data_IF_472444856555
#
_entry.id   IF_472444856555
#
_cell.length_a   1.000
_cell.length_b   1.000
_cell.length_c   1.000
_cell.angle_alpha   90.00
_cell.angle_beta   90.00
_cell.angle_gamma   90.00
#
_symmetry.space_group_name_H-M   'P 1'
#
loop_
_entity.id
_entity.type
_entity.pdbx_description
1 polymer ?
#
# COMPACT_ATOMS: atom_id res chain seq x y z
N UNK A 1 -37.39 26.65 -6.96
CA UNK A 1 -37.35 26.80 -5.79
C UNK A 1 -36.48 26.02 -4.57
N UNK A 2 -36.83 24.82 -4.65
CA UNK A 2 -36.17 23.64 -3.78
C UNK A 2 -34.53 23.90 -4.19
N UNK A 3 -34.23 24.04 -5.20
CA UNK A 3 -32.73 24.27 -5.89
C UNK A 3 -31.94 25.23 -5.06
N UNK A 4 -33.17 26.50 -5.61
CA UNK A 4 -32.31 27.94 -4.75
C UNK A 4 -32.37 27.67 -3.25
N UNK A 5 -32.64 26.96 -2.61
CA UNK A 5 -33.14 26.95 -1.19
C UNK A 5 -31.55 25.95 -0.99
N UNK A 6 -31.51 24.80 -1.44
CA UNK A 6 -30.51 23.91 -1.21
C UNK A 6 -29.17 24.63 -1.70
N UNK A 7 -29.09 25.65 -2.98
CA UNK A 7 -27.69 26.29 -3.20
C UNK A 7 -27.49 27.25 -1.61
N UNK A 8 -28.43 27.85 -1.53
CA UNK A 8 -28.37 28.65 0.28
C UNK A 8 -27.37 27.90 1.19
N UNK A 9 -28.33 26.79 1.62
CA UNK A 9 -27.61 25.79 2.31
C UNK A 9 -26.10 25.58 2.30
N UNK A 10 -25.35 24.91 0.93
CA UNK A 10 -24.52 24.87 0.52
C UNK A 10 -23.51 25.67 0.78
N UNK A 11 -24.06 27.22 0.16
CA UNK A 11 -22.96 28.41 0.95
C UNK A 11 -22.86 28.96 2.12
N UNK A 12 -23.74 28.10 2.78
CA UNK A 12 -23.44 28.20 4.82
C UNK A 12 -23.20 27.07 5.14
N UNK A 13 -22.19 26.24 4.42
CA UNK A 13 -20.92 25.32 5.16
C UNK A 13 -20.09 25.75 5.42
N UNK A 14 -19.39 25.38 6.06
CA UNK A 14 -18.16 25.90 6.80
C UNK A 14 -16.84 25.35 5.43
N UNK A 15 -16.33 25.83 5.21
CA UNK A 15 -15.23 25.91 4.34
C UNK A 15 -14.61 24.39 4.46
N UNK A 16 -14.63 24.27 3.89
CA UNK A 16 -13.79 22.19 3.55
C UNK A 16 -12.81 22.25 3.79
N UNK A 17 -11.99 21.66 4.76
CA UNK A 17 -10.57 21.81 3.98
C UNK A 17 -10.33 20.51 3.87
N UNK A 18 -9.64 20.70 2.20
CA UNK A 18 -9.35 19.75 0.67
C UNK A 18 -8.40 18.93 0.98
N UNK A 19 -7.25 19.04 2.23
CA UNK A 19 -6.30 18.59 2.31
C UNK A 19 -6.19 17.95 3.75
N UNK A 20 -5.91 16.86 4.15
CA UNK A 20 -5.43 16.17 5.30
C UNK A 20 -4.39 15.79 5.91
N UNK A 21 -3.90 15.75 6.97
CA UNK A 21 -2.44 15.68 7.43
C UNK A 21 -2.00 14.49 7.21
N UNK A 22 -0.63 13.96 6.93
CA UNK A 22 -0.22 12.80 6.29
C UNK A 22 -0.76 12.02 8.01
N UNK A 23 -0.77 11.17 7.87
CA UNK A 23 -0.26 10.20 9.12
C UNK A 23 0.87 9.22 8.80
N UNK A 24 1.46 9.23 9.86
CA UNK A 24 2.86 8.71 10.40
C UNK A 24 2.22 6.95 11.09
N UNK A 25 2.32 5.99 10.11
CA UNK A 25 1.75 4.64 10.61
C UNK A 25 3.21 4.33 11.37
N UNK A 26 4.73 4.62 11.82
CA UNK A 26 5.35 3.76 11.85
C UNK A 26 5.21 3.37 13.30
N UNK A 27 4.38 4.14 14.49
CA UNK A 27 3.95 3.40 15.50
C UNK A 27 3.31 1.84 15.43
N UNK A 28 2.53 2.25 14.40
CA UNK A 28 1.38 1.00 14.58
C UNK A 28 2.19 -0.47 13.91
N UNK A 29 2.89 -0.14 12.63
CA UNK A 29 4.03 -0.71 11.89
C UNK A 29 4.78 -1.73 13.27
N UNK A 30 5.49 -0.76 13.95
CA UNK A 30 6.28 -0.90 15.01
C UNK A 30 5.67 -1.90 16.10
N UNK A 31 4.63 -1.70 16.48
CA UNK A 31 3.45 -2.66 17.16
C UNK A 31 3.54 -4.03 16.28
N UNK A 32 3.09 -4.10 15.12
CA UNK A 32 2.69 -5.01 14.29
C UNK A 32 3.79 -6.14 14.27
N UNK A 33 5.26 -5.61 14.21
CA UNK A 33 6.69 -5.67 14.13
C UNK A 33 6.84 -7.07 15.38
N UNK A 34 6.10 -6.61 16.99
CA UNK A 34 6.33 -7.33 17.96
C UNK A 34 5.36 -8.65 18.01
N UNK A 35 4.75 -8.95 16.86
CA UNK A 35 3.22 -9.77 17.26
C UNK A 35 4.22 -10.75 16.11
N UNK A 36 4.49 -12.12 16.83
CA UNK A 36 5.41 -12.89 15.83
C UNK A 36 4.34 -13.38 14.76
N UNK A 37 4.85 -14.03 13.87
CA UNK A 37 4.38 -14.43 12.68
C UNK A 37 4.34 -16.16 12.34
N UNK A 38 4.03 -16.89 13.62
CA UNK A 38 4.45 -18.32 14.04
C UNK A 38 2.98 -18.97 14.63
N UNK A 39 2.93 -20.08 14.59
CA UNK A 39 1.87 -20.82 14.97
C UNK A 39 1.48 -20.76 16.28
N UNK A 40 2.78 -20.74 16.80
CA UNK A 40 2.42 -20.37 18.40
C UNK A 40 2.11 -18.95 18.72
N UNK A 41 1.85 -17.87 18.07
CA UNK A 41 1.49 -16.52 18.18
C UNK A 41 -0.20 -17.07 18.78
N UNK A 42 -0.59 -16.41 19.89
CA UNK A 42 -1.96 -16.37 20.10
C UNK A 42 -3.09 -15.92 18.88
N UNK A 43 -3.84 -17.21 18.37
CA UNK A 43 -4.65 -16.62 17.37
C UNK A 43 -5.25 -15.43 17.54
N UNK A 44 -5.78 -14.41 18.32
CA UNK A 44 -6.43 -13.41 18.21
C UNK A 44 -5.42 -12.57 17.96
N UNK A 45 -4.36 -12.31 18.19
CA UNK A 45 -3.35 -11.26 17.87
C UNK A 45 -2.90 -11.91 16.36
N UNK A 46 -2.49 -13.22 16.11
CA UNK A 46 -2.51 -13.52 14.86
C UNK A 46 -3.71 -13.07 13.32
N UNK A 47 -4.07 -13.24 14.37
CA UNK A 47 -5.72 -12.70 12.62
C UNK A 47 -5.32 -11.19 13.03
N UNK A 48 -5.44 -10.53 13.99
CA UNK A 48 -5.17 -9.03 14.03
C UNK A 48 -4.08 -8.57 13.43
N UNK A 49 -2.87 -9.05 13.49
CA UNK A 49 -1.79 -8.89 12.47
C UNK A 49 -2.03 -9.41 11.00
N UNK A 50 -2.81 -10.26 10.74
CA UNK A 50 -2.93 -10.66 9.17
C UNK A 50 -3.63 -9.74 8.48
N UNK A 51 -4.94 -9.45 9.27
CA UNK A 51 -5.58 -8.51 8.96
C UNK A 51 -5.46 -6.94 8.43
N UNK A 52 -4.38 -6.71 9.37
CA UNK A 52 -3.95 -5.43 9.22
C UNK A 52 -2.97 -5.16 8.26
N UNK A 53 -2.14 -6.42 7.94
CA UNK A 53 -1.10 -6.53 6.93
C UNK A 53 -1.54 -6.55 5.69
N UNK A 54 -2.77 -7.53 5.68
CA UNK A 54 -3.71 -7.87 4.71
C UNK A 54 -4.22 -6.15 3.60
N UNK A 55 -4.99 -5.63 4.43
CA UNK A 55 -5.62 -4.38 4.43
C UNK A 55 -4.70 -3.27 3.99
N UNK A 56 -3.36 -3.08 4.67
CA UNK A 56 -2.40 -2.27 3.89
C UNK A 56 -1.74 -2.68 2.90
N UNK A 57 -1.38 -4.07 2.58
CA UNK A 57 -1.02 -4.81 1.10
C UNK A 57 -1.95 -4.79 0.27
N UNK A 58 -3.16 -4.69 0.39
CA UNK A 58 -3.92 -4.71 -0.89
C UNK A 58 -5.32 -3.53 -0.44
N UNK A 59 -5.45 -3.04 0.02
CA UNK A 59 -6.53 -1.70 0.47
C UNK A 59 -7.88 -2.25 0.69
N UNK A 60 -7.86 -3.62 1.42
CA UNK A 60 -9.09 -4.16 1.66
C UNK A 60 -9.77 -3.70 2.87
N UNK A 61 -10.89 -3.45 2.59
CA UNK A 61 -11.56 -2.62 3.54
C UNK A 61 -12.18 -4.04 4.52
N UNK A 62 -12.84 -3.74 5.79
CA UNK A 62 -13.44 -4.77 6.61
C UNK A 62 -14.01 -6.05 5.76
N UNK A 63 -15.15 -5.36 4.86
CA UNK A 63 -15.58 -6.23 4.50
C UNK A 63 -14.94 -7.22 3.53
N UNK A 64 -14.15 -6.46 2.75
CA UNK A 64 -13.16 -7.41 1.47
C UNK A 64 -12.83 -8.71 2.46
N UNK A 65 -11.92 -8.13 3.42
CA UNK A 65 -11.17 -8.91 4.55
C UNK A 65 -12.37 -10.54 5.04
N UNK A 66 -13.45 -10.12 5.19
CA UNK A 66 -14.56 -11.08 5.69
C UNK A 66 -14.65 -12.17 4.69
N UNK A 67 -14.82 -11.46 3.08
CA UNK A 67 -15.32 -12.00 2.15
C UNK A 67 -13.77 -13.07 1.33
N UNK A 68 -12.51 -13.29 2.29
CA UNK A 68 -11.59 -13.52 1.73
C UNK A 68 -11.79 -15.38 1.48
N UNK A 69 -12.24 -15.97 0.51
CA UNK A 69 -12.22 -17.28 0.19
C UNK A 69 -10.82 -18.19 0.25
N UNK A 70 -11.01 -18.99 1.86
CA UNK A 70 -9.50 -19.34 2.04
C UNK A 70 -9.52 -20.64 0.91
N UNK A 71 -10.37 -21.13 0.72
CA UNK A 71 -10.26 -22.27 -0.45
C UNK A 71 -9.73 -21.79 -1.80
N UNK A 72 -9.87 -20.32 -2.06
CA UNK A 72 -8.97 -19.30 -3.19
C UNK A 72 -8.05 -19.43 -3.01
N UNK A 73 -7.16 -19.43 -1.76
CA UNK A 73 -5.95 -18.73 -1.24
C UNK A 73 -4.55 -19.52 -1.68
N UNK A 74 -3.69 -19.60 -2.27
CA UNK A 74 -3.08 -20.12 -2.92
C UNK A 74 -1.85 -19.53 -2.60
N UNK A 75 -0.31 -20.37 -2.48
CA UNK A 75 1.14 -19.82 -2.36
C UNK A 75 2.02 -20.52 -3.58
N UNK A 76 2.32 -19.62 -4.33
CA UNK A 76 3.12 -19.91 -5.26
C UNK A 76 4.42 -20.21 -5.30
N UNK A 77 5.45 -20.76 -5.98
CA UNK A 77 6.97 -21.03 -5.83
C UNK A 77 7.90 -20.03 -5.63
N UNK A 78 6.89 -18.85 -5.70
CA UNK A 78 8.04 -17.19 -5.14
C UNK A 78 7.40 -16.74 -4.30
N UNK A 79 6.65 -17.37 -3.05
CA UNK A 79 5.87 -17.08 -2.16
C UNK A 79 5.25 -16.15 -1.94
N UNK A 80 4.36 -15.82 -3.07
CA UNK A 80 3.56 -15.09 -3.63
C UNK A 80 2.48 -15.30 -3.37
N UNK A 81 1.31 -14.43 -2.16
CA UNK A 81 -0.19 -15.06 -1.83
C UNK A 81 -0.99 -14.57 -3.00
N UNK A 82 -1.62 -15.70 -3.41
CA UNK A 82 -2.84 -14.67 -4.09
C UNK A 82 -4.26 -15.54 -3.57
N UNK A 83 -5.20 -14.65 -3.56
CA UNK A 83 -6.48 -15.15 -2.68
C UNK A 83 -7.62 -14.64 -3.35
N UNK A 84 -8.85 -14.94 -3.45
CA UNK A 84 -9.87 -14.33 -4.24
C UNK A 84 -10.67 -13.64 -2.95
N UNK A 85 -11.61 -12.44 -3.06
CA UNK A 85 -12.76 -12.31 -2.33
C UNK A 85 -14.02 -12.07 -3.03
N UNK A 86 -14.71 -12.91 -2.65
CA UNK A 86 -15.73 -13.19 -3.20
C UNK A 86 -16.92 -12.05 -2.45
N UNK A 87 -17.77 -11.64 -3.82
CA UNK A 87 -18.87 -10.58 -3.18
C UNK A 87 -18.36 -9.40 -2.55
N UNK A 88 -17.27 -8.41 -2.98
CA UNK A 88 -17.17 -7.44 -2.24
C UNK A 88 -17.83 -6.35 -2.42
N UNK A 89 -17.83 -5.52 -1.65
CA UNK A 89 -19.39 -4.09 -1.71
C UNK A 89 -19.61 -3.45 -2.91
N UNK A 90 -18.64 -3.74 -4.15
CA UNK A 90 -18.89 -3.17 -5.51
C UNK A 90 -19.92 -3.96 -6.12
N UNK A 91 -20.51 -3.54 -7.06
CA UNK A 91 -21.43 -4.20 -7.74
C UNK A 91 -21.05 -3.80 -9.22
N UNK A 92 -20.93 -4.65 -10.35
CA UNK A 92 -20.42 -4.65 -11.68
C UNK A 92 -22.12 -5.19 -12.26
N UNK A 93 -22.42 -4.35 -13.24
CA UNK A 93 -23.61 -4.74 -14.21
C UNK A 93 -24.80 -5.14 -13.18
N UNK A 94 -25.19 -4.54 -12.12
CA UNK A 94 -25.98 -5.29 -11.10
C UNK A 94 -25.68 -7.09 -10.42
N UNK A 95 -24.19 -7.27 -10.75
CA UNK A 95 -24.27 -8.60 -10.13
C UNK A 95 -23.39 -8.43 -8.96
N UNK A 96 -22.89 -8.95 -7.78
CA UNK A 96 -21.43 -9.37 -7.34
C UNK A 96 -20.29 -9.78 -8.03
N UNK A 97 -18.86 -9.22 -7.39
CA UNK A 97 -17.46 -9.51 -8.07
C UNK A 97 -17.13 -10.61 -7.65
N UNK A 98 -15.95 -11.64 -8.42
CA UNK A 98 -14.92 -11.81 -7.96
C UNK A 98 -14.07 -11.36 -8.43
N UNK A 99 -12.71 -10.58 -6.88
CA UNK A 99 -11.65 -9.88 -7.34
C UNK A 99 -10.28 -10.69 -6.76
N UNK A 100 -9.60 -11.08 -7.42
CA UNK A 100 -8.38 -11.37 -7.40
C UNK A 100 -7.09 -10.41 -6.65
N UNK A 101 -6.59 -10.98 -6.16
CA UNK A 101 -4.94 -10.18 -4.95
C UNK A 101 -4.22 -11.05 -5.39
N UNK A 102 -3.15 -10.55 -5.36
CA UNK A 102 -1.46 -11.10 -5.40
C UNK A 102 -0.44 -10.47 -4.14
N UNK A 103 -0.75 -10.78 -3.13
CA UNK A 103 0.46 -10.54 -2.19
C UNK A 103 1.48 -11.06 -2.19
N UNK A 104 3.24 -9.73 -2.18
CA UNK A 104 4.39 -10.27 -2.10
C UNK A 104 4.73 -10.55 -0.97
N UNK A 105 5.82 -10.82 -0.59
CA UNK A 105 6.70 -11.25 0.32
C UNK A 105 7.13 -9.95 1.03
N UNK A 106 7.55 -9.73 2.33
CA UNK A 106 7.97 -8.50 2.84
C UNK A 106 9.32 -9.28 2.84
N UNK A 107 10.52 -8.43 2.92
CA UNK A 107 12.18 -8.61 3.46
C UNK A 107 11.97 -8.86 4.35
N UNK A 108 11.51 -8.03 5.49
CA UNK A 108 10.87 -7.56 7.09
C UNK A 108 10.15 -9.02 7.35
N UNK A 109 10.83 -10.18 7.55
CA UNK A 109 9.64 -11.35 7.77
C UNK A 109 9.06 -10.81 9.27
N UNK A 110 9.12 -9.63 9.91
CA UNK A 110 8.37 -9.66 11.14
C UNK A 110 6.83 -8.31 10.41
N UNK A 111 7.25 -8.24 9.25
CA UNK A 111 5.79 -7.29 8.69
C UNK A 111 5.65 -8.40 7.52
N UNK A 112 6.17 -9.22 7.19
CA UNK A 112 5.85 -10.28 5.93
C UNK A 112 3.94 -10.67 5.74
N UNK A 113 3.34 -9.91 5.53
CA UNK A 113 1.70 -10.35 5.23
C UNK A 113 1.41 -11.87 4.49
N UNK A 114 2.60 -12.69 3.99
CA UNK A 114 2.35 -13.88 3.18
C UNK A 114 2.85 -14.81 4.34
N UNK A 115 3.70 -14.69 5.33
CA UNK A 115 4.44 -15.21 6.56
C UNK A 115 3.06 -15.25 7.39
N UNK A 116 2.40 -14.00 7.90
CA UNK A 116 1.41 -13.85 8.99
C UNK A 116 0.18 -15.19 8.34
N UNK A 117 -0.14 -14.80 6.81
CA UNK A 117 -1.13 -15.57 6.45
C UNK A 117 -0.90 -16.90 6.67
N UNK A 118 0.48 -17.60 6.44
CA UNK A 118 0.50 -18.90 6.15
C UNK A 118 0.68 -19.40 8.47
N UNK A 119 1.10 -18.54 8.68
CA UNK A 119 1.07 -19.00 10.16
C UNK A 119 -0.37 -19.09 10.89
N UNK A 120 -1.20 -18.28 10.09
CA UNK A 120 -2.95 -18.46 10.65
C UNK A 120 -3.31 -19.64 9.80
N UNK A 121 -3.11 -19.32 8.83
CA UNK A 121 -4.08 -20.45 7.87
C UNK A 121 -3.57 -21.69 8.93
N UNK A 122 -2.11 -22.23 9.20
CA UNK A 122 -1.60 -23.57 9.37
C UNK A 122 -1.74 -23.05 10.92
N UNK A 123 -2.41 -22.61 11.49
CA UNK A 123 -2.36 -22.50 13.32
C UNK A 123 -3.10 -23.55 14.14
N UNK A 124 -2.62 -24.20 15.09
CA UNK A 124 -3.00 -25.52 15.50
C UNK A 124 -4.90 -25.65 16.25
N UNK A 125 -5.40 -24.03 16.62
CA UNK A 125 -5.89 -24.02 16.93
C UNK A 125 -7.30 -23.96 15.80
N UNK A 126 -7.23 -23.94 14.87
CA UNK A 126 -7.92 -24.34 13.39
C UNK A 126 -7.72 -25.58 12.94
N UNK A 127 -6.94 -26.36 12.97
CA UNK A 127 -6.69 -27.71 12.11
C UNK A 127 -7.72 -28.23 12.45
N UNK A 128 -8.77 -28.37 13.44
CA UNK A 128 -10.32 -29.10 12.82
C UNK A 128 -11.18 -28.58 11.93
N UNK A 129 -10.81 -27.67 11.69
CA UNK A 129 -11.45 -26.68 10.80
C UNK A 129 -11.10 -26.87 9.51
N UNK A 130 -11.13 -28.16 9.03
CA UNK A 130 -11.12 -28.18 7.36
C UNK A 130 -11.40 -27.49 6.48
N UNK A 131 -12.63 -27.42 6.82
CA UNK A 131 -14.04 -27.40 5.30
C UNK A 131 -14.32 -25.70 5.56
N UNK A 132 -13.29 -24.91 6.81
CA UNK A 132 -13.86 -23.46 6.50
C UNK A 132 -13.45 -22.89 5.28
N UNK A 133 -14.08 -21.81 4.77
CA UNK A 133 -13.89 -21.17 3.65
C UNK A 133 -13.22 -19.49 4.29
N UNK A 134 -13.83 -19.14 5.29
CA UNK A 134 -12.97 -18.31 6.24
C UNK A 134 -12.20 -17.95 6.51
N UNK A 135 -11.63 -16.63 6.49
CA UNK A 135 -10.12 -16.77 6.51
C UNK A 135 -9.40 -16.21 8.55
N UNK A 136 -11.04 -15.53 8.40
CA UNK A 136 -10.94 -14.78 9.84
C UNK A 136 -12.15 -15.80 10.55
N UNK A 137 -11.69 -16.10 11.78
CA UNK A 137 -13.08 -16.82 12.34
C UNK A 137 -13.26 -15.82 14.23
N UNK A 138 -13.99 -16.62 14.48
CA UNK A 138 -14.50 -16.03 15.91
C UNK A 138 -13.07 -16.65 17.17
N UNK A 139 -12.42 -16.01 17.80
CA UNK A 139 -11.27 -16.38 19.06
C UNK A 139 -12.06 -17.69 19.85
N UNK A 140 -13.39 -17.09 20.26
CA UNK A 140 -14.25 -17.68 21.13
C UNK A 140 -14.96 -19.25 20.55
N UNK A 141 -15.23 -18.99 19.14
CA UNK A 141 -15.90 -19.87 18.63
C UNK A 141 -15.84 -20.22 17.21
N UNK A 142 -14.57 -20.78 17.12
CA UNK A 142 -13.40 -20.80 15.93
C UNK A 142 -14.19 -21.58 14.69
N UNK A 143 -15.22 -22.19 14.72
CA UNK A 143 -16.53 -22.58 13.90
C UNK A 143 -16.92 -21.05 12.68
N UNK A 144 -17.39 -20.03 13.51
CA UNK A 144 -18.02 -19.10 13.05
C UNK A 144 -17.05 -18.37 12.26
N UNK A 145 -17.35 -17.84 11.44
CA UNK A 145 -16.87 -16.75 10.91
C UNK A 145 -16.73 -15.41 11.22
N UNK A 146 -15.85 -14.45 11.30
CA UNK A 146 -15.82 -13.28 11.98
C UNK A 146 -16.58 -11.97 11.67
N UNK A 147 -17.33 -11.35 12.40
CA UNK A 147 -18.19 -10.34 11.63
C UNK A 147 -17.18 -9.30 11.21
N UNK A 148 -17.65 -8.33 10.47
CA UNK A 148 -17.52 -7.50 9.65
C UNK A 148 -17.10 -5.82 10.83
N UNK A 149 -17.95 -6.15 11.57
CA UNK A 149 -17.49 -5.01 12.67
C UNK A 149 -16.37 -5.28 13.36
N UNK A 150 -16.11 -6.40 13.61
CA UNK A 150 -15.36 -7.00 15.42
C UNK A 150 -13.73 -6.27 13.99
N UNK A 151 -13.66 -7.10 12.64
CA UNK A 151 -12.95 -6.68 12.10
C UNK A 151 -12.31 -5.39 12.00
N UNK A 152 -13.57 -4.13 11.69
CA UNK A 152 -13.55 -2.57 11.68
C UNK A 152 -12.71 -2.19 12.79
N UNK A 153 -13.42 -3.01 14.21
CA UNK A 153 -12.73 -2.06 15.02
C UNK A 153 -11.31 -2.79 15.70
N UNK A 154 -10.75 -3.93 15.15
CA UNK A 154 -9.42 -4.55 14.83
C UNK A 154 -8.60 -3.61 14.00
N UNK A 155 -8.98 -3.46 13.35
CA UNK A 155 -7.84 -2.07 12.02
C UNK A 155 -8.28 -0.79 12.45
N UNK A 156 -9.16 -0.48 12.89
CA UNK A 156 -9.58 0.64 13.43
C UNK A 156 -8.49 1.12 14.78
N UNK A 157 -8.57 -0.10 16.12
CA UNK A 157 -7.54 -0.18 17.31
C UNK A 157 -6.26 -0.39 16.40
N UNK A 158 -5.51 -0.26 16.09
CA UNK A 158 -4.14 -0.73 15.05
C UNK A 158 -3.51 0.23 14.92
N UNK A 159 -4.89 1.55 14.08
CA UNK A 159 -4.45 2.53 13.66
C UNK A 159 -4.32 3.69 14.64
N UNK A 160 -5.25 3.27 15.70
CA UNK A 160 -4.87 4.63 17.19
C UNK A 160 -3.59 4.37 17.77
N UNK A 161 -2.74 3.39 17.47
CA UNK A 161 -1.86 3.63 17.93
C UNK A 161 -0.90 4.67 17.10
N UNK A 162 -0.95 5.43 15.65
CA UNK A 162 -0.65 6.17 15.09
C UNK A 162 -1.02 7.56 15.10
N UNK A 163 -2.81 7.28 15.39
CA UNK A 163 -3.70 8.84 15.43
C UNK A 163 -4.33 8.71 15.85
N UNK A 164 -4.92 9.88 16.47
CA UNK A 164 -6.33 10.13 17.04
C UNK A 164 -7.29 10.43 15.86
N UNK A 165 -6.73 11.14 14.78
CA UNK A 165 -7.71 11.22 13.79
C UNK A 165 -8.77 10.60 13.44
N UNK A 166 -10.64 10.80 13.54
CA UNK A 166 -11.76 9.88 13.63
C UNK A 166 -11.65 9.81 11.98
N UNK A 167 -12.68 8.23 11.93
CA UNK A 167 -12.72 8.45 10.16
C UNK A 167 -11.51 7.68 9.35
N UNK A 168 -10.55 7.41 10.03
CA UNK A 168 -9.25 7.23 8.99
C UNK A 168 -9.43 5.87 9.19
N UNK A 169 -9.45 5.14 7.84
CA UNK A 169 -8.87 3.67 7.12
C UNK A 169 -7.61 3.07 6.85
N UNK A 170 -7.50 1.83 7.22
CA UNK A 170 -6.22 1.18 6.71
C UNK A 170 -5.85 1.21 5.14
N UNK A 171 -6.93 1.16 4.98
CA UNK A 171 -6.90 0.99 3.57
C UNK A 171 -6.97 2.93 2.68
N UNK A 172 -7.34 4.63 3.33
CA UNK A 172 -6.99 5.44 3.45
C UNK A 172 -5.52 5.41 3.48
N UNK A 173 -5.00 5.21 4.70
CA UNK A 173 -3.36 5.41 5.13
C UNK A 173 -2.59 4.66 3.51
N UNK A 174 -2.59 3.44 3.57
CA UNK A 174 -2.26 2.55 2.51
C UNK A 174 -1.92 3.54 1.42
N UNK A 175 -3.47 3.76 0.98
CA UNK A 175 -3.05 4.22 -0.53
C UNK A 175 -2.55 5.76 -1.01
N UNK A 176 -3.04 6.12 -0.01
CA UNK A 176 -2.28 7.76 0.37
C UNK A 176 -0.81 7.76 0.30
N UNK A 177 -0.14 6.67 1.49
CA UNK A 177 1.12 6.18 1.03
C UNK A 177 1.96 5.48 0.72
N UNK A 178 1.10 5.17 -0.38
CA UNK A 178 1.71 4.64 -1.95
C UNK A 178 2.26 5.24 -3.23
N UNK A 179 1.67 6.30 -2.92
CA UNK A 179 1.71 7.75 -4.07
C UNK A 179 3.24 8.36 -3.62
N UNK A 180 3.94 8.26 -2.42
CA UNK A 180 5.01 8.83 -1.99
C UNK A 180 6.02 7.68 -2.16
N UNK A 181 5.79 7.08 -2.21
CA UNK A 181 6.48 5.73 -2.37
C UNK A 181 6.71 4.99 -3.76
N UNK A 182 6.37 5.99 -5.00
CA UNK A 182 6.77 5.65 -5.88
C UNK A 182 5.59 4.59 -7.12
N UNK A 183 4.83 4.07 -6.33
CA UNK A 183 3.52 3.29 -7.46
C UNK A 183 2.77 4.47 -7.75
N UNK A 184 2.40 4.51 -8.82
CA UNK A 184 1.56 4.49 -10.21
C UNK A 184 0.61 5.05 -9.27
N UNK A 185 -0.57 6.60 -9.64
CA UNK A 185 -1.41 6.34 -9.64
C UNK A 185 -2.27 5.66 -10.26
N UNK A 186 -2.30 5.66 -11.08
CA UNK A 186 -2.95 4.38 -11.94
C UNK A 186 -3.09 3.49 -11.49
N UNK A 187 -1.95 2.76 -10.96
CA UNK A 187 -1.54 1.06 -10.25
C UNK A 187 -2.59 1.52 -8.48
N UNK A 188 -2.74 2.57 -7.89
CA UNK A 188 -3.64 2.86 -6.86
C UNK A 188 -4.59 2.74 -7.27
N UNK A 189 -5.22 3.17 -8.30
CA UNK A 189 -6.70 3.24 -8.43
C UNK A 189 -7.02 1.95 -9.05
N UNK A 190 -6.21 1.15 -9.82
CA UNK A 190 -6.48 -0.09 -9.74
C UNK A 190 -6.61 -1.01 -8.87
N UNK A 191 -5.69 -1.15 -7.95
CA UNK A 191 -5.66 -1.74 -6.92
C UNK A 191 -6.68 -1.55 -5.65
N UNK A 192 -6.97 -0.37 -5.55
CA UNK A 192 -8.03 0.70 -5.29
C UNK A 192 -9.30 0.35 -5.93
N UNK A 193 -9.70 -0.77 -6.54
CA UNK A 193 -10.97 -1.07 -7.67
C UNK A 193 -11.99 0.37 -7.28
N UNK A 194 -11.40 1.75 -7.85
CA UNK A 194 -12.08 2.65 -8.06
C UNK A 194 -12.11 3.02 -9.97
N UNK A 195 -13.34 3.73 -10.02
CA UNK A 195 -13.42 3.68 -11.57
C UNK A 195 -12.82 4.98 -11.79
N UNK A 196 -12.23 6.16 -11.21
CA UNK A 196 -11.80 6.99 -11.74
C UNK A 196 -10.48 7.89 -10.71
N UNK A 197 -9.60 8.27 -11.16
CA UNK A 197 -8.57 8.57 -9.76
C UNK A 197 -9.64 9.73 -9.03
N UNK A 198 -10.12 10.77 -9.53
CA UNK A 198 -10.89 11.46 -8.63
C UNK A 198 -11.14 11.09 -7.21
N UNK A 199 -12.04 9.94 -7.35
CA UNK A 199 -12.30 9.03 -6.00
C UNK A 199 -10.98 8.82 -5.20
N UNK A 200 -10.16 8.39 -6.07
CA UNK A 200 -8.66 8.35 -5.02
C UNK A 200 -8.26 9.87 -4.94
N UNK A 201 -8.15 10.60 -5.59
CA UNK A 201 -7.62 12.04 -4.88
C UNK A 201 -8.94 13.14 -3.88
N UNK A 202 -9.89 12.89 -4.29
CA UNK A 202 -10.90 13.52 -3.04
C UNK A 202 -11.58 12.85 -1.88
N UNK A 203 -11.34 10.81 -1.76
CA UNK A 203 -11.48 10.67 -0.41
C UNK A 203 -10.74 9.87 0.53
N UNK A 204 -9.50 9.60 -0.22
CA UNK A 204 -7.76 8.32 -0.10
C UNK A 204 -7.24 9.36 -0.03
N UNK A 205 -6.80 10.45 -0.96
CA UNK A 205 -4.89 11.07 -0.87
C UNK A 205 -5.27 12.20 0.51
N UNK A 206 -4.23 12.08 0.97
CA UNK A 206 -3.71 13.16 2.17
C UNK A 206 -2.97 14.22 2.34
N UNK A 207 -1.68 13.52 1.74
CA UNK A 207 -0.88 14.28 1.10
C UNK A 207 -0.89 15.71 0.77
N UNK A 208 -0.08 17.16 1.15
CA UNK A 208 -0.35 18.29 1.01
C UNK A 208 0.71 18.48 -0.46
N UNK A 209 0.47 19.09 -1.75
CA UNK A 209 1.15 19.56 -2.48
C UNK A 209 1.93 20.49 -1.92
N UNK A 210 1.93 21.24 -1.24
CA UNK A 210 2.14 22.40 -0.20
C UNK A 210 3.41 22.39 0.92
N UNK A 211 3.57 21.11 0.74
CA UNK A 211 4.72 20.43 1.61
C UNK A 211 5.62 19.84 0.67
N UNK A 212 5.61 20.04 -0.38
CA UNK A 212 6.61 19.61 -1.37
C UNK A 212 7.90 20.83 -1.36
N UNK A 213 8.86 21.09 -1.38
CA UNK A 213 9.68 22.14 -1.39
C UNK A 213 10.02 22.52 -3.49
N UNK A 214 8.76 22.88 -3.87
CA UNK A 214 8.60 23.12 -5.12
C UNK A 214 9.41 24.42 -5.51
N UNK A 215 10.21 25.42 -4.54
CA UNK A 215 10.87 26.37 -4.68
C UNK A 215 12.39 26.05 -5.17
N UNK A 216 12.32 24.79 -4.37
CA UNK A 216 14.23 24.34 -5.00
C UNK A 216 14.15 23.25 -6.31
N UNK A 217 12.70 22.39 -6.29
CA UNK A 217 12.76 22.00 -7.68
C UNK A 217 12.69 22.64 -8.88
N UNK A 218 11.70 23.54 -8.63
CA UNK A 218 11.72 24.74 -9.70
C UNK A 218 12.54 25.55 -10.06
N UNK A 219 13.46 26.47 -8.85
CA UNK A 219 14.34 27.65 -8.91
C UNK A 219 15.63 26.32 -8.71
N UNK A 220 15.95 25.36 -8.91
CA UNK A 220 17.22 25.20 -9.00
C UNK A 220 17.78 24.62 -10.43
N UNK A 221 18.46 26.05 -10.75
CA UNK A 221 19.23 26.41 -11.81
C UNK A 221 20.10 25.39 -11.93
N UNK A 222 19.79 24.63 -12.85
CA UNK A 222 21.18 23.69 -13.15
C UNK A 222 22.60 24.06 -13.96
N UNK A 223 23.42 24.65 -12.88
CA UNK A 223 24.77 25.74 -13.09
C UNK A 223 25.41 24.54 -13.16
N UNK A 224 25.40 23.89 -14.27
CA UNK A 224 26.63 23.29 -14.48
C UNK A 224 26.40 22.48 -16.42
N UNK A 225 26.20 22.76 -16.53
CA UNK A 225 26.05 23.12 -18.47
C UNK A 225 27.50 24.47 -18.88
N UNK A 226 28.75 24.12 -18.22
CA UNK A 226 29.58 24.43 -19.02
C UNK A 226 30.35 23.92 -20.04
N UNK A 227 29.54 23.87 -21.10
CA UNK A 227 30.19 23.42 -22.37
C UNK A 227 31.43 24.40 -22.69
N UNK A 228 32.59 23.66 -22.67
CA UNK A 228 33.76 24.69 -23.14
C UNK A 228 34.23 23.53 -24.34
N UNK A 229 33.94 24.15 -25.76
CA UNK A 229 34.76 24.12 -26.66
C UNK A 229 35.24 25.08 -27.17
N UNK A 230 36.69 25.25 -27.55
CA UNK A 230 37.50 26.00 -28.92
C UNK A 230 38.10 27.45 -28.01
N UNK A 231 39.25 27.87 -28.01
CA UNK A 231 40.13 28.16 -29.40
C UNK A 231 41.44 28.20 -28.52
N UNK A 232 42.39 27.40 -29.11
CA UNK A 232 43.48 27.76 -29.60
C UNK A 232 44.41 29.40 -29.17
N UNK A 233 45.67 29.03 -29.08
CA UNK A 233 46.81 29.06 -29.82
C UNK A 233 48.41 28.30 -29.89
N UNK A 234 49.48 28.25 -29.91
CA UNK A 234 51.01 28.34 -29.91
C UNK A 234 51.82 27.84 -28.62
N UNK A 235 52.47 27.37 -28.34
CA UNK A 235 53.83 27.54 -28.72
C UNK A 235 54.71 25.86 -28.35
N UNK A 236 55.79 25.92 -29.60
CA UNK A 236 56.62 24.45 -29.28
C UNK A 236 57.71 23.84 -27.95
N UNK A 237 58.19 22.78 -28.37
CA UNK A 237 58.98 22.70 -28.11
C UNK A 237 59.53 20.96 -28.29
N UNK A 238 60.79 21.22 -29.36
CA UNK A 238 61.44 19.79 -29.85
C UNK A 238 61.60 19.47 -28.71
N UNK A 239 61.94 17.89 -28.66
CA UNK A 239 62.72 16.70 -28.56
C UNK A 239 62.54 15.41 -29.24
N UNK A 240 63.31 15.11 -30.26
CA UNK A 240 64.25 13.75 -30.51
C UNK A 240 63.25 12.79 -29.59
N UNK A 241 63.19 11.61 -29.88
CA UNK A 241 63.97 10.39 -29.90
C UNK A 241 63.25 9.60 -30.33
N UNK A 242 64.12 8.73 -31.24
CA UNK A 242 64.01 7.26 -32.36
C UNK A 242 63.25 6.53 -31.50
N UNK A 243 62.43 5.53 -31.97
CA UNK A 243 62.59 3.52 -31.97
C UNK A 243 61.68 3.84 -33.18
N UNK A 244 61.99 3.02 -34.76
CA UNK A 244 61.68 1.93 -34.58
C UNK A 244 61.09 0.84 -34.48
N UNK A 245 59.71 0.74 -34.80
CA UNK A 245 59.23 -0.65 -35.75
C UNK A 245 58.59 -0.65 -36.78
N UNK A 246 58.97 -1.08 -37.92
CA UNK A 246 58.40 -1.27 -39.12
C UNK A 246 56.62 -2.34 -39.29
N UNK A 247 56.35 -1.42 -40.31
CA UNK A 247 55.38 -2.00 -41.01
C UNK A 247 55.67 -3.22 -40.93
N UNK A 248 53.97 -3.70 -41.21
CA UNK A 248 53.32 -4.67 -41.97
C UNK A 248 53.69 -6.50 -42.33
N UNK A 249 52.61 -6.97 -42.40
CA UNK A 249 52.34 -8.34 -42.91
C UNK A 249 53.15 -9.10 -42.84
N UNK A 250 52.37 -10.86 -42.29
CA UNK A 250 51.44 -11.50 -43.28
C UNK A 250 50.18 -12.40 -41.93
#
# INVERSE_FOLDING_TARGET
LVNNLLDTLTCREPPKQIHRPTIDISPTLNHIRQIQSTTSTPLSLLQKKTAFLLAMTAFLRPSDLHSIDLQSADINSGFQLTFQVVSPKEIRDHRHIIKPFTIFPNQDYSRCPVRAFIALRDHPSLSHLSTRSSLFVNSRCPQEPLATSTISTWLRNMIRISTEERNVSVRSIASSLALPRGISKEDIVALGNWTNSSTFENHYRREHMSCFNFTQILLSTDSSASTEEKRVDFDMDDQEEDAFFDTIQE
#
